data_IF_412888882098
#
_entry.id   IF_412888882098
#
_cell.length_a   1.000
_cell.length_b   1.000
_cell.length_c   1.000
_cell.angle_alpha   90.00
_cell.angle_beta   90.00
_cell.angle_gamma   90.00
#
_symmetry.space_group_name_H-M   'P 1'
#
loop_
_entity.id
_entity.type
_entity.pdbx_description
1 polymer ?
#
# COMPACT_ATOMS: atom_id res chain seq x y z
N UNK A 1 2.83 -11.17 2.33
CA UNK A 1 1.78 -11.91 2.98
C UNK A 1 1.15 -10.77 3.98
N UNK A 2 1.97 -10.81 5.10
CA UNK A 2 1.60 -9.61 6.22
C UNK A 2 0.98 -8.40 5.90
N UNK A 3 1.59 -7.73 4.98
CA UNK A 3 1.48 -6.27 4.73
C UNK A 3 0.01 -6.09 3.75
N UNK A 4 -0.18 -7.32 3.20
CA UNK A 4 -1.09 -7.13 2.35
C UNK A 4 -2.65 -7.46 3.71
N UNK A 5 -2.30 -8.21 4.31
CA UNK A 5 -3.36 -8.50 5.36
C UNK A 5 -3.88 -6.70 6.34
N UNK A 6 -2.61 -6.46 6.37
CA UNK A 6 -2.55 -5.04 6.99
C UNK A 6 -2.94 -4.01 6.32
N UNK A 7 -2.85 -3.96 5.55
CA UNK A 7 -3.74 -2.83 4.33
C UNK A 7 -5.37 -3.21 4.33
N UNK A 8 -5.62 -4.82 4.43
CA UNK A 8 -6.95 -4.90 4.15
C UNK A 8 -7.80 -4.37 5.70
N UNK A 9 -7.22 -4.38 6.50
CA UNK A 9 -7.44 -4.23 8.01
C UNK A 9 -7.64 -2.70 7.77
N UNK A 10 -6.60 -2.09 7.65
CA UNK A 10 -6.20 -0.31 7.52
C UNK A 10 -7.34 0.11 6.70
N UNK A 11 -7.67 -0.08 5.51
CA UNK A 11 -8.45 0.36 4.52
C UNK A 11 -9.91 0.25 5.21
N UNK A 12 -10.57 -0.91 6.04
CA UNK A 12 -11.71 -0.87 6.52
C UNK A 12 -11.86 0.03 7.93
N UNK A 13 -10.55 0.18 8.66
CA UNK A 13 -10.33 1.04 10.12
C UNK A 13 -10.48 2.45 9.55
N UNK A 14 -9.97 2.79 8.16
CA UNK A 14 -9.75 4.26 7.92
C UNK A 14 -10.87 4.42 7.42
N UNK A 15 -11.78 3.78 6.80
CA UNK A 15 -13.50 4.24 6.17
C UNK A 15 -14.19 5.09 6.93
N UNK A 16 -14.04 4.73 8.28
CA UNK A 16 -14.96 5.35 9.13
C UNK A 16 -14.11 6.99 9.66
N UNK A 17 -13.40 7.44 9.15
CA UNK A 17 -12.72 8.52 9.73
C UNK A 17 -12.49 9.47 8.49
N UNK A 18 -12.07 10.72 8.75
CA UNK A 18 -11.40 11.49 7.52
C UNK A 18 -10.25 10.90 7.21
N UNK A 19 -10.01 10.07 5.81
CA UNK A 19 -9.13 9.70 5.16
C UNK A 19 -8.01 10.94 4.87
N UNK A 20 -6.78 11.17 5.20
CA UNK A 20 -6.06 11.73 4.56
C UNK A 20 -5.33 10.91 4.11
N UNK A 21 -5.71 10.66 2.62
CA UNK A 21 -5.29 9.11 1.80
C UNK A 21 -3.61 9.20 1.07
N UNK A 22 -2.61 10.57 1.22
CA UNK A 22 -1.20 10.67 0.91
C UNK A 22 -1.17 10.24 2.07
N UNK A 23 -0.80 11.15 3.25
CA UNK A 23 -0.33 10.49 4.76
C UNK A 23 -0.29 8.84 4.96
N UNK A 24 -2.06 8.66 4.79
CA UNK A 24 -2.11 6.71 5.30
C UNK A 24 -1.48 6.32 4.54
N UNK A 25 -1.22 6.53 3.03
CA UNK A 25 -0.84 5.62 1.97
C UNK A 25 1.03 5.89 2.40
N UNK A 26 1.20 6.98 3.01
CA UNK A 26 3.05 7.10 3.25
C UNK A 26 3.08 6.52 4.70
N UNK A 27 2.50 6.55 5.63
CA UNK A 27 2.07 5.75 6.90
C UNK A 27 2.19 3.99 6.59
N UNK A 28 1.51 4.24 5.46
CA UNK A 28 1.51 1.91 5.09
C UNK A 28 2.36 2.05 4.51
N UNK A 29 3.24 2.23 3.69
CA UNK A 29 4.26 2.26 3.03
C UNK A 29 5.68 2.28 4.11
N UNK A 30 5.83 3.08 4.76
CA UNK A 30 6.94 3.18 5.91
C UNK A 30 6.70 2.27 7.00
N UNK A 31 4.95 1.16 7.64
CA UNK A 31 5.31 0.40 7.90
C UNK A 31 5.29 -0.86 7.26
N UNK A 32 5.32 -0.81 5.80
CA UNK A 32 5.56 -1.81 4.99
C UNK A 32 7.47 -1.87 4.76
N UNK A 33 8.14 -0.88 5.14
CA UNK A 33 9.50 -1.39 4.76
C UNK A 33 9.43 -1.67 6.01
N UNK A 34 9.11 -1.56 7.61
CA UNK A 34 9.84 -1.86 8.47
C UNK A 34 9.29 -3.41 8.82
N UNK A 35 8.29 -3.75 8.70
CA UNK A 35 7.89 -4.91 8.21
C UNK A 35 8.75 -6.03 7.72
N UNK A 36 8.85 -5.48 6.33
CA UNK A 36 10.10 -6.24 5.41
C UNK A 36 11.30 -6.24 6.04
N UNK A 37 11.98 -5.52 6.58
CA UNK A 37 13.49 -5.26 7.35
C UNK A 37 13.06 -6.18 8.54
N UNK A 38 11.88 -6.28 9.23
CA UNK A 38 12.03 -6.96 10.41
C UNK A 38 11.91 -8.88 10.17
N UNK A 39 11.11 -9.21 8.96
CA UNK A 39 11.21 -10.42 8.15
C UNK A 39 12.66 -11.01 7.97
N UNK A 40 13.32 -10.05 7.03
CA UNK A 40 14.83 -10.44 6.72
C UNK A 40 15.64 -10.13 7.62
N UNK A 41 15.78 -9.59 8.81
CA UNK A 41 16.64 -9.13 9.71
C UNK A 41 17.15 -8.49 9.19
N UNK A 42 17.59 -7.22 8.27
CA UNK A 42 18.46 -6.72 7.08
C UNK A 42 17.32 -5.48 7.07
N UNK A 43 18.43 -4.29 7.06
CA UNK A 43 17.55 -2.96 6.99
C UNK A 43 17.85 -2.79 4.96
N UNK A 44 17.08 -2.12 4.82
CA UNK A 44 16.41 -2.09 3.01
C UNK A 44 17.93 -1.00 2.44
N UNK A 45 18.11 -2.16 1.54
CA UNK A 45 19.29 -0.87 1.18
C UNK A 45 18.90 0.40 0.20
N UNK A 46 19.22 1.69 0.58
CA UNK A 46 18.51 2.66 0.15
C UNK A 46 19.26 2.86 -1.05
N UNK A 47 18.51 2.84 -1.87
CA UNK A 47 19.27 3.18 -3.74
C UNK A 47 18.04 3.78 -4.01
N UNK A 48 18.04 3.99 -5.50
CA UNK A 48 17.12 4.90 -6.26
C UNK A 48 16.30 4.20 -6.80
N UNK A 49 16.67 2.35 -6.89
CA UNK A 49 15.42 1.83 -7.19
C UNK A 49 14.27 1.79 -5.60
N UNK A 50 15.25 1.59 -4.51
CA UNK A 50 14.14 1.22 -3.46
C UNK A 50 12.93 3.33 -3.52
N UNK A 51 13.41 3.86 -3.75
CA UNK A 51 12.73 5.05 -3.71
C UNK A 51 11.93 5.09 -4.84
N UNK A 52 11.65 4.37 -6.09
CA UNK A 52 11.13 4.45 -7.05
C UNK A 52 9.85 2.74 -6.55
N UNK A 53 10.32 2.13 -6.17
CA UNK A 53 9.31 0.99 -5.48
C UNK A 53 8.78 1.43 -4.63
N UNK A 54 9.00 2.01 -3.40
CA UNK A 54 8.36 2.34 -2.49
C UNK A 54 7.62 3.68 -3.13
N UNK A 55 7.82 4.33 -3.52
CA UNK A 55 6.66 5.26 -4.91
C UNK A 55 5.47 4.92 -5.34
N UNK A 56 6.06 3.88 -6.21
CA UNK A 56 4.99 3.24 -6.52
C UNK A 56 3.79 2.59 -5.58
N UNK A 57 4.67 1.90 -4.92
CA UNK A 57 3.59 1.52 -3.65
C UNK A 57 2.53 2.56 -2.98
N UNK A 58 3.16 3.94 -2.67
CA UNK A 58 2.32 4.66 -2.02
C UNK A 58 1.34 5.18 -2.79
N UNK A 59 1.90 5.48 -4.05
CA UNK A 59 0.88 6.29 -5.38
C UNK A 59 -0.30 5.09 -5.36
N UNK A 60 0.11 4.16 -5.35
CA UNK A 60 -1.32 2.96 -5.37
C UNK A 60 -2.10 2.93 -4.08
N UNK A 61 -1.44 2.80 -3.13
CA UNK A 61 -2.38 2.78 -1.54
C UNK A 61 -3.02 3.91 -1.63
N UNK A 62 -2.42 5.24 -1.74
CA UNK A 62 -2.93 6.28 -2.16
C UNK A 62 -4.53 6.41 -2.89
N UNK A 63 -3.85 5.82 -3.59
CA UNK A 63 -5.11 5.93 -4.99
C UNK A 63 -6.62 5.32 -4.38
N UNK A 64 -6.28 3.83 -3.84
CA UNK A 64 -7.45 3.18 -3.50
C UNK A 64 -8.09 3.83 -1.88
N UNK A 65 -6.97 4.43 -1.18
CA UNK A 65 -7.54 5.32 -0.02
C UNK A 65 -8.66 6.54 -0.33
N UNK A 66 -8.39 7.49 -1.32
CA UNK A 66 -8.85 8.15 -1.88
C UNK A 66 -9.87 7.65 -2.64
N UNK A 67 -10.17 6.55 -3.19
CA UNK A 67 -11.20 5.44 -3.93
C UNK A 67 -12.29 5.38 -2.95
N UNK A 68 -11.75 4.52 -1.44
CA UNK A 68 -12.34 4.09 -0.21
C UNK A 68 -13.48 5.56 0.01
N UNK A 69 -12.17 6.79 0.54
CA UNK A 69 -12.85 7.86 0.78
C UNK A 69 -13.99 9.01 0.02
N UNK A 70 -14.53 8.71 -1.37
CA UNK A 70 -15.27 8.99 -2.39
C UNK A 70 -16.36 8.22 -2.88
N UNK A 71 -15.97 7.01 -2.50
CA UNK A 71 -16.61 6.20 -3.32
C UNK A 71 -17.60 4.88 -2.01
N UNK A 72 -17.10 4.41 -1.32
CA UNK A 72 -17.75 3.52 -0.48
C UNK A 72 -18.82 4.53 0.66
N UNK A 73 -19.73 3.96 0.50
CA UNK A 73 -21.03 4.58 1.22
C UNK A 73 -21.40 3.67 2.20
N UNK A 74 -21.09 2.14 2.34
CA UNK A 74 -22.19 1.37 3.34
C UNK A 74 -20.35 0.38 3.72
N UNK A 75 -20.62 0.00 4.88
CA UNK A 75 -19.77 -1.10 5.61
C UNK A 75 -19.32 -2.51 3.94
N UNK A 76 -20.41 -3.01 3.53
CA UNK A 76 -20.46 -3.95 2.78
C UNK A 76 -19.38 -3.52 1.45
N UNK A 77 -19.86 -2.01 0.94
CA UNK A 77 -18.54 -1.22 -0.56
C UNK A 77 -17.08 -1.55 0.59
N UNK A 78 -17.40 -0.72 1.34
CA UNK A 78 -15.62 -0.83 2.09
C UNK A 78 -14.53 -2.49 2.63
N UNK A 79 -15.76 -3.10 2.81
CA UNK A 79 -15.08 -4.63 2.36
C UNK A 79 -14.55 -5.22 0.67
N UNK A 80 -15.48 -4.78 0.13
CA UNK A 80 -15.04 -5.03 -1.16
C UNK A 80 -14.48 -4.13 -1.86
N UNK A 81 -13.98 -2.82 -1.76
CA UNK A 81 -12.62 -1.89 -1.88
C UNK A 81 -11.16 -2.37 -1.07
N UNK A 82 -11.24 -3.52 -0.12
CA UNK A 82 -10.79 -3.38 0.72
C UNK A 82 -10.00 -4.70 0.74
N UNK A 83 -10.86 -5.84 -0.14
CA UNK A 83 -11.09 -7.15 -0.64
C UNK A 83 -9.30 -6.82 -1.86
N UNK A 84 -10.43 -5.93 -2.87
CA UNK A 84 -9.82 -5.63 -4.28
C UNK A 84 -8.40 -4.59 -4.11
N UNK A 85 -8.79 -4.04 -3.06
CA UNK A 85 -7.52 -3.51 -3.05
C UNK A 85 -6.14 -4.01 -2.25
N UNK A 86 -6.13 -5.32 -1.17
CA UNK A 86 -5.06 -5.77 -1.20
C UNK A 86 -5.25 -6.76 -2.07
N UNK A 87 -5.54 -7.19 -2.74
CA UNK A 87 -5.62 -8.44 -3.94
C UNK A 87 -4.39 -7.52 -4.83
N UNK A 88 -5.10 -6.74 -5.31
CA UNK A 88 -4.23 -5.80 -6.17
C UNK A 88 -3.06 -5.19 -6.18
N UNK A 89 -2.33 -5.00 -4.44
CA UNK A 89 -1.56 -4.42 -3.75
C UNK A 89 -0.68 -6.01 -3.68
N UNK A 90 -1.44 -6.79 -3.83
CA UNK A 90 -0.26 -8.18 -3.59
C UNK A 90 0.11 -8.38 -4.89
N UNK A 91 -0.46 -8.39 -6.09
CA UNK A 91 0.53 -8.48 -7.27
C UNK A 91 1.43 -7.37 -7.59
N UNK A 92 0.95 -5.92 -7.11
CA UNK A 92 2.00 -4.97 -7.00
C UNK A 92 3.20 -5.21 -6.40
N UNK A 93 3.23 -5.78 -5.14
CA UNK A 93 4.31 -6.23 -4.68
C UNK A 93 5.57 -6.91 -4.46
N UNK A 94 4.34 -7.76 -5.42
CA UNK A 94 5.32 -8.66 -6.00
C UNK A 94 5.93 -8.20 -7.43
N UNK A 95 5.56 -7.21 -8.43
CA UNK A 95 6.12 -6.85 -9.29
C UNK A 95 6.57 -5.55 -9.74
N UNK A 96 6.42 -4.92 -8.14
CA UNK A 96 7.13 -3.53 -7.76
C UNK A 96 8.48 -3.25 -8.18
N UNK A 97 9.07 -3.65 -8.07
CA UNK A 97 11.07 -4.03 -8.34
C UNK A 97 11.05 -4.21 -9.94
N UNK A 98 9.92 -5.12 -10.69
CA UNK A 98 10.46 -4.78 -11.87
C UNK A 98 9.78 -3.70 -12.85
N UNK A 99 8.76 -3.42 -12.19
CA UNK A 99 8.19 -1.84 -13.04
C UNK A 99 9.28 -1.47 -12.55
N UNK A 100 10.03 -0.88 -11.37
CA UNK A 100 10.82 0.21 -11.08
C UNK A 100 11.90 0.30 -12.12
N UNK A 101 12.77 -1.17 -12.35
CA UNK A 101 13.78 -1.47 -13.03
C UNK A 101 13.34 -0.52 -14.50
N UNK A 102 12.48 -0.93 -15.28
CA UNK A 102 11.94 -0.94 -16.63
C UNK A 102 11.83 0.85 -16.50
N UNK A 103 11.67 1.64 -15.63
CA UNK A 103 11.61 2.97 -15.07
C UNK A 103 13.20 3.75 -15.47
N UNK A 104 13.70 2.72 -14.85
CA UNK A 104 15.07 3.50 -15.05
C UNK A 104 16.36 3.13 -16.16
N UNK A 105 15.59 2.13 -17.27
CA UNK A 105 16.40 1.45 -18.13
C UNK A 105 15.82 2.34 -19.31
#
# INVERSE_FOLDING_TARGET
MLEVFVLGFWLIWSSERDISALMEGLAFVGLTVLIRSIMVFSPPEINQLFFITMGIEWAFVSLIMWAINRYSTTFITTLLFALIGSASYYWLSQHSLEIAEKIIT
#
